data_IF_005329366082
#
_entry.id   IF_005329366082
#
_cell.length_a   1.000
_cell.length_b   1.000
_cell.length_c   1.000
_cell.angle_alpha   90.00
_cell.angle_beta   90.00
_cell.angle_gamma   90.00
#
_symmetry.space_group_name_H-M   'P 1'
#
loop_
_entity.id
_entity.type
_entity.pdbx_description
1 polymer ?
#
# COMPACT_ATOMS: atom_id res chain seq x y z
N UNK A 1 -34.71 28.10 6.27
CA UNK A 1 -33.52 28.27 6.67
C UNK A 1 -32.82 26.90 6.36
N UNK A 2 -32.98 25.91 8.07
CA UNK A 2 -32.37 24.61 8.13
C UNK A 2 -32.54 23.84 7.14
N UNK A 3 -33.65 23.38 6.44
CA UNK A 3 -34.02 22.58 5.33
C UNK A 3 -32.96 23.23 3.66
N UNK A 4 -32.44 24.42 3.60
CA UNK A 4 -31.84 24.45 2.89
C UNK A 4 -30.34 24.32 2.42
N UNK A 5 -29.96 24.40 4.33
CA UNK A 5 -28.46 24.13 4.66
C UNK A 5 -28.08 22.72 4.43
N UNK A 6 -29.33 22.17 4.50
CA UNK A 6 -29.00 20.30 5.29
C UNK A 6 -28.67 20.14 4.12
N UNK A 7 -29.94 20.64 2.79
CA UNK A 7 -29.87 20.24 1.53
C UNK A 7 -28.85 20.36 0.44
N UNK A 8 -28.21 21.95 0.91
CA UNK A 8 -27.29 22.11 0.63
C UNK A 8 -25.64 21.09 1.13
N UNK A 9 -25.78 20.64 1.97
CA UNK A 9 -25.13 19.76 2.95
C UNK A 9 -24.78 18.70 1.99
N UNK A 10 -25.54 18.00 2.33
CA UNK A 10 -25.94 16.24 1.14
C UNK A 10 -26.02 16.46 0.11
N UNK A 11 -26.32 18.00 -1.01
CA UNK A 11 -25.19 17.73 -2.15
C UNK A 11 -23.84 18.06 -2.37
N UNK A 12 -23.34 18.97 -1.70
CA UNK A 12 -21.84 18.80 -1.39
C UNK A 12 -21.02 17.69 -0.93
N UNK A 13 -21.83 16.46 0.19
CA UNK A 13 -20.94 15.40 0.65
C UNK A 13 -21.44 14.40 -0.53
N UNK A 14 -22.64 14.49 -1.29
CA UNK A 14 -22.83 13.70 -2.70
C UNK A 14 -21.87 14.34 -3.68
N UNK A 15 -21.53 15.49 -3.81
CA UNK A 15 -20.59 15.45 -5.05
C UNK A 15 -18.75 15.08 -4.66
N UNK A 16 -18.41 16.02 -3.33
CA UNK A 16 -17.33 15.32 -2.68
C UNK A 16 -16.91 13.85 -2.88
N UNK A 17 -18.00 12.89 -2.67
CA UNK A 17 -17.75 11.15 -2.46
C UNK A 17 -17.85 11.03 -3.91
N UNK A 18 -19.11 11.25 -4.49
CA UNK A 18 -19.02 10.47 -5.42
C UNK A 18 -19.09 11.01 -7.11
N UNK A 19 -18.93 12.22 -7.07
CA UNK A 19 -19.18 12.87 -7.86
C UNK A 19 -20.70 12.73 -8.68
N UNK A 20 -22.12 13.13 -7.65
CA UNK A 20 -23.16 12.28 -8.20
C UNK A 20 -23.96 13.94 -8.68
N UNK A 21 -23.57 14.82 -8.83
CA UNK A 21 -24.22 16.02 -9.66
C UNK A 21 -23.52 16.43 -10.94
N UNK A 22 -22.69 16.76 -11.17
CA UNK A 22 -21.38 17.24 -12.05
C UNK A 22 -20.53 16.80 -12.22
N UNK A 23 -19.65 16.21 -13.59
CA UNK A 23 -18.60 15.53 -13.81
C UNK A 23 -18.46 14.13 -13.60
N UNK A 24 -17.57 13.21 -13.60
CA UNK A 24 -17.16 11.90 -13.76
C UNK A 24 -17.63 11.64 -12.15
N UNK A 25 -18.47 10.33 -12.81
CA UNK A 25 -18.70 9.47 -11.34
C UNK A 25 -17.47 9.11 -10.70
N UNK A 26 -17.54 8.94 -9.84
CA UNK A 26 -15.94 8.38 -9.01
C UNK A 26 -16.42 7.49 -8.10
N UNK A 27 -15.84 5.75 -7.57
CA UNK A 27 -16.48 5.46 -6.46
C UNK A 27 -14.77 4.76 -6.38
N UNK A 28 -14.52 5.23 -4.62
CA UNK A 28 -14.16 5.06 -3.84
C UNK A 28 -13.84 3.52 -3.11
N UNK A 29 -14.80 2.66 -3.71
CA UNK A 29 -14.59 1.36 -3.03
C UNK A 29 -14.47 0.72 -4.08
N UNK A 30 -14.39 1.02 -5.33
CA UNK A 30 -13.94 -0.13 -6.61
C UNK A 30 -12.43 -0.59 -6.67
N UNK A 31 -11.89 -0.08 -6.38
CA UNK A 31 -9.99 -0.12 -6.52
C UNK A 31 -9.61 0.04 -5.11
N UNK A 32 -8.54 -0.73 -4.94
CA UNK A 32 -7.65 -0.85 -3.72
C UNK A 32 -6.68 0.67 -3.47
N UNK A 33 -6.55 0.76 -2.64
CA UNK A 33 -5.48 2.01 -2.65
C UNK A 33 -4.38 1.82 -1.53
N UNK A 34 -2.94 1.61 -1.21
CA UNK A 34 -2.34 1.25 -0.31
C UNK A 34 -1.91 2.67 -0.14
N UNK A 35 -1.41 2.66 1.20
CA UNK A 35 -0.58 3.91 1.71
C UNK A 35 0.98 3.69 2.39
N UNK A 36 1.86 3.28 2.09
CA UNK A 36 3.36 3.02 2.56
C UNK A 36 3.74 4.10 2.88
N UNK A 37 4.22 4.33 4.60
CA UNK A 37 4.87 5.36 5.53
C UNK A 37 5.68 4.79 6.14
N UNK A 38 6.90 5.38 6.81
CA UNK A 38 7.60 4.76 7.74
C UNK A 38 8.96 3.99 7.07
N UNK A 39 9.40 4.59 5.68
CA UNK A 39 10.14 3.94 5.16
C UNK A 39 11.58 4.23 5.60
N UNK A 40 12.10 2.70 6.21
CA UNK A 40 13.48 3.24 6.64
C UNK A 40 14.43 2.08 6.17
N UNK A 41 15.82 2.63 5.56
CA UNK A 41 16.66 0.79 5.24
C UNK A 41 17.48 1.82 6.31
N UNK A 42 18.19 0.61 7.47
CA UNK A 42 19.21 0.39 8.22
C UNK A 42 19.93 -0.90 8.20
N UNK A 43 20.51 -1.24 9.29
CA UNK A 43 21.69 -2.13 8.94
C UNK A 43 20.89 -3.59 9.19
N UNK A 44 19.18 -3.61 9.55
CA UNK A 44 18.61 -4.72 10.08
C UNK A 44 18.16 -4.92 8.60
N UNK A 45 17.70 -4.25 7.29
CA UNK A 45 17.31 -4.14 6.45
C UNK A 45 16.57 -3.07 6.03
N UNK A 46 15.32 -3.58 4.92
CA UNK A 46 14.37 -2.44 4.51
C UNK A 46 12.95 -2.62 5.84
N UNK A 47 12.68 -1.31 6.41
CA UNK A 47 11.48 -1.79 6.81
C UNK A 47 10.23 -0.41 6.53
N UNK A 48 9.21 -1.05 6.74
CA UNK A 48 8.04 0.26 6.26
C UNK A 48 6.72 -0.26 6.66
N UNK A 49 6.05 0.86 6.94
CA UNK A 49 4.46 0.60 6.89
C UNK A 49 3.74 0.53 6.25
N UNK A 50 2.93 -0.76 6.26
CA UNK A 50 1.71 -0.39 4.87
C UNK A 50 0.38 -0.34 5.06
N UNK A 51 -0.53 0.63 4.84
CA UNK A 51 -2.07 0.69 5.41
C UNK A 51 -2.66 0.72 4.05
N UNK A 52 -4.20 -0.25 4.06
CA UNK A 52 -4.91 -0.40 2.79
C UNK A 52 -6.37 0.95 3.99
N UNK A 53 -6.20 1.61 2.82
CA UNK A 53 -7.29 2.62 2.96
C UNK A 53 -8.89 3.05 2.30
N UNK A 54 -8.50 2.12 1.17
CA UNK A 54 -10.11 2.30 0.10
C UNK A 54 -9.71 0.52 -0.51
N UNK A 55 -10.93 1.03 -1.43
CA UNK A 55 -11.27 -0.18 -2.26
C UNK A 55 -12.21 -0.87 -1.38
N UNK A 56 -13.18 -2.11 -1.84
CA UNK A 56 -13.92 -2.90 -1.47
C UNK A 56 -13.41 -3.82 -0.35
N UNK A 57 -14.38 -4.22 0.18
CA UNK A 57 -14.16 -4.92 1.78
C UNK A 57 -13.46 -6.56 1.09
N UNK A 58 -14.65 -7.13 0.18
CA UNK A 58 -14.44 -7.94 -0.52
C UNK A 58 -13.42 -8.53 -0.91
N UNK A 59 -12.64 -7.34 -1.98
CA UNK A 59 -11.17 -7.62 -2.94
C UNK A 59 -10.47 -7.23 -2.25
N UNK A 60 -9.48 -8.04 -1.49
CA UNK A 60 -8.59 -8.39 -0.84
C UNK A 60 -7.47 -7.20 -2.12
N UNK A 61 -6.39 -6.59 -1.42
CA UNK A 61 -5.22 -6.23 -1.83
C UNK A 61 -4.25 -7.13 -2.75
N UNK A 62 -4.23 -7.72 -3.58
CA UNK A 62 -3.32 -8.65 -3.32
C UNK A 62 -1.76 -8.73 -4.69
N UNK A 63 -0.80 -8.22 -3.34
CA UNK A 63 0.23 -7.78 -3.72
C UNK A 63 1.15 -8.83 -4.87
N UNK A 64 1.63 -8.65 -5.29
CA UNK A 64 2.65 -9.74 -6.19
C UNK A 64 4.22 -9.37 -6.42
N UNK A 65 4.33 -7.87 -6.25
CA UNK A 65 5.37 -7.13 -6.49
C UNK A 65 5.74 -6.46 -5.10
N UNK A 66 7.26 -6.46 -4.58
CA UNK A 66 7.64 -5.23 -3.85
C UNK A 66 9.02 -4.97 -4.25
N UNK A 67 9.34 -3.78 -5.03
CA UNK A 67 10.38 -3.34 -5.56
C UNK A 67 10.84 -2.16 -4.88
N UNK A 68 12.03 -2.00 -4.21
CA UNK A 68 13.54 -1.21 -4.29
C UNK A 68 14.58 -0.78 -5.36
N UNK A 69 13.90 0.56 -5.70
CA UNK A 69 14.51 1.32 -6.64
C UNK A 69 15.76 2.22 -6.43
N UNK A 70 16.69 2.49 -6.81
CA UNK A 70 18.01 3.06 -6.58
C UNK A 70 17.31 4.52 -7.16
N UNK A 71 18.05 6.06 -7.52
CA UNK A 71 18.06 6.86 -8.00
C UNK A 71 17.99 6.80 -9.63
N UNK A 72 18.71 5.87 -10.29
CA UNK A 72 18.72 5.57 -11.54
C UNK A 72 17.46 4.39 -11.96
N UNK A 73 16.40 4.34 -11.31
CA UNK A 73 15.53 3.46 -11.01
C UNK A 73 16.00 2.14 -11.59
N UNK A 74 17.17 1.88 -10.99
CA UNK A 74 17.63 -0.21 -11.15
C UNK A 74 16.98 -0.16 -9.77
N UNK A 75 16.63 -1.97 -10.19
CA UNK A 75 15.76 -2.52 -9.21
C UNK A 75 17.52 -3.20 -8.26
N UNK A 76 17.14 -2.92 -6.69
CA UNK A 76 18.69 -3.17 -6.00
C UNK A 76 17.59 -4.46 -5.14
N UNK A 77 16.41 -4.41 -5.12
CA UNK A 77 15.50 -5.63 -4.46
C UNK A 77 14.01 -5.66 -5.18
N UNK A 78 13.94 -7.24 -5.08
CA UNK A 78 12.71 -7.44 -5.64
C UNK A 78 12.58 -8.46 -5.25
N UNK A 79 11.11 -8.59 -4.52
CA UNK A 79 10.32 -9.82 -3.65
C UNK A 79 9.35 -9.94 -4.76
N UNK A 80 9.46 -11.33 -5.57
CA UNK A 80 8.23 -11.89 -6.42
C UNK A 80 6.97 -12.29 -5.89
N UNK A 81 5.81 -12.81 -6.28
CA UNK A 81 4.62 -13.36 -5.92
C UNK A 81 4.63 -14.52 -5.30
N UNK A 82 5.34 -15.57 -5.46
CA UNK A 82 6.16 -16.74 -4.77
C UNK A 82 6.73 -16.58 -3.32
N UNK A 83 7.62 -15.56 -3.54
CA UNK A 83 8.40 -15.28 -2.33
C UNK A 83 7.43 -14.25 -1.03
N UNK A 84 6.50 -13.50 -1.68
CA UNK A 84 5.63 -12.81 -0.40
C UNK A 84 4.63 -13.77 -0.14
N UNK A 85 4.29 -14.56 -1.47
CA UNK A 85 3.04 -16.04 -1.16
C UNK A 85 3.92 -16.56 0.60
N UNK A 86 5.46 -16.84 0.36
CA UNK A 86 6.13 -17.68 1.21
C UNK A 86 6.80 -16.45 2.87
N UNK A 87 6.24 -15.48 2.61
CA UNK A 87 6.87 -14.54 3.54
C UNK A 87 6.50 -15.45 5.12
N UNK A 88 7.69 -15.27 6.22
CA UNK A 88 7.61 -15.82 7.83
C UNK A 88 6.71 -14.65 8.22
N UNK A 89 6.09 -15.13 9.15
CA UNK A 89 4.46 -14.21 10.19
C UNK A 89 5.76 -12.76 11.22
N UNK A 90 7.18 -13.37 11.09
CA UNK A 90 8.18 -12.22 11.80
C UNK A 90 8.28 -11.11 10.80
N UNK A 91 8.13 -11.29 9.52
CA UNK A 91 8.16 -10.31 8.38
C UNK A 91 7.19 -9.61 8.36
N UNK A 92 6.07 -9.89 9.29
CA UNK A 92 4.69 -8.77 9.06
C UNK A 92 4.23 -8.96 10.66
N UNK A 93 4.36 -7.60 11.13
CA UNK A 93 3.71 -7.18 12.45
C UNK A 93 2.26 -6.15 12.27
N UNK A 94 1.40 -6.78 12.52
CA UNK A 94 0.21 -6.41 12.05
C UNK A 94 -0.38 -5.56 13.40
N UNK A 95 -1.10 -4.42 12.82
CA UNK A 95 -0.95 -3.19 14.39
C UNK A 95 -2.78 -3.73 14.41
N UNK A 96 -3.42 -4.09 13.68
CA UNK A 96 -5.13 -4.40 13.69
C UNK A 96 -5.56 -5.71 13.75
N UNK A 97 -6.87 -6.19 13.78
CA UNK A 97 -7.54 -7.39 13.78
C UNK A 97 -7.31 -7.85 12.47
N UNK A 98 -8.08 -6.46 11.38
CA UNK A 98 -7.61 -6.91 9.86
C UNK A 98 -5.88 -7.36 9.12
N UNK A 99 -5.82 -8.39 9.01
CA UNK A 99 -4.51 -8.95 9.20
C UNK A 99 -4.07 -8.85 7.39
N UNK A 100 -2.62 -7.78 7.35
CA UNK A 100 -1.94 -8.39 6.05
C UNK A 100 -0.82 -9.78 6.04
N UNK A 101 -1.16 -10.85 5.65
CA UNK A 101 -1.05 -12.24 5.43
C UNK A 101 -0.34 -12.51 4.30
N UNK A 102 0.56 -13.63 4.24
CA UNK A 102 1.11 -14.41 2.91
C UNK A 102 -0.32 -15.42 2.66
N UNK A 103 -0.55 -15.09 1.68
CA UNK A 103 -1.53 -15.74 0.73
C UNK A 103 -1.01 -17.31 -0.18
N UNK A 104 -1.91 -17.75 -0.87
CA UNK A 104 -1.67 -18.62 -1.91
C UNK A 104 -0.28 -18.45 -3.03
N UNK A 105 -0.80 -17.17 -3.60
CA UNK A 105 0.24 -16.92 -4.89
C UNK A 105 0.48 -15.29 -4.40
N UNK A 106 0.16 -15.20 -3.58
CA UNK A 106 0.73 -13.30 -3.17
C UNK A 106 0.54 -12.99 -1.98
N UNK A 107 0.82 -11.66 -1.20
CA UNK A 107 0.69 -11.03 0.04
C UNK A 107 -1.13 -10.24 -0.35
N UNK A 108 -1.66 -10.64 1.02
CA UNK A 108 -3.35 -10.26 1.38
C UNK A 108 -3.22 -9.28 2.08
N UNK A 109 -3.61 -8.02 1.83
CA UNK A 109 -4.15 -6.76 2.60
C UNK A 109 -5.40 -6.78 2.49
N UNK A 110 -6.18 -6.97 3.09
CA UNK A 110 -7.33 -6.54 3.56
C UNK A 110 -8.28 -4.91 3.73
N UNK A 111 -8.90 -4.59 4.03
CA UNK A 111 -9.19 -3.43 3.54
C UNK A 111 -9.17 -2.99 5.19
N UNK A 112 -8.48 -1.62 5.51
CA UNK A 112 -8.24 -1.15 6.95
C UNK A 112 -7.22 -2.18 7.58
N UNK A 113 -6.58 -3.21 6.53
CA UNK A 113 -5.33 -3.63 7.63
C UNK A 113 -3.59 -2.66 7.25
N UNK A 114 -3.32 -2.71 8.16
CA UNK A 114 -2.04 -2.33 8.61
C UNK A 114 -1.29 -2.88 9.28
N UNK A 115 -0.04 -3.34 8.74
CA UNK A 115 0.95 -3.91 9.03
C UNK A 115 1.91 -3.04 9.30
N UNK A 116 3.48 -3.05 9.80
CA UNK A 116 4.36 -3.09 9.42
C UNK A 116 5.33 -4.18 8.95
N UNK A 117 6.00 -3.79 8.04
CA UNK A 117 6.84 -5.18 7.30
C UNK A 117 8.36 -5.14 7.07
N UNK A 118 9.16 -5.99 7.19
CA UNK A 118 10.36 -5.94 7.60
C UNK A 118 11.05 -6.93 6.17
N UNK A 119 12.11 -6.52 5.97
CA UNK A 119 12.79 -7.47 4.65
C UNK A 119 14.33 -7.35 5.51
N UNK A 120 14.79 -8.71 5.35
CA UNK A 120 16.27 -8.24 5.53
C UNK A 120 16.92 -8.37 4.97
N UNK A 121 17.75 -8.11 4.31
CA UNK A 121 18.47 -8.41 3.02
C UNK A 121 19.89 -8.15 3.53
N UNK A 122 21.25 -8.68 3.56
CA UNK A 122 22.55 -8.30 3.31
C UNK A 122 22.96 -7.67 2.57
N UNK A 123 22.19 -7.35 0.91
CA UNK A 123 22.47 -6.10 -0.08
C UNK A 123 21.98 -5.21 0.50
N UNK A 124 20.99 -5.01 0.92
CA UNK A 124 20.83 -3.75 1.54
C UNK A 124 21.77 -2.90 2.50
N UNK A 125 22.72 -3.82 2.95
CA UNK A 125 23.53 -3.13 3.81
C UNK A 125 24.56 -2.34 3.03
N UNK A 126 25.07 -3.21 1.94
CA UNK A 126 26.09 -2.67 0.83
C UNK A 126 25.35 -1.04 0.10
N UNK A 127 24.17 -1.08 -0.29
CA UNK A 127 23.79 -0.07 -0.95
C UNK A 127 24.36 1.65 -0.11
N UNK A 128 24.77 2.29 -1.02
CA UNK A 128 25.18 3.87 -0.67
C UNK A 128 24.18 4.27 -0.10
N UNK A 129 24.40 5.38 0.41
CA UNK A 129 23.87 6.58 1.08
C UNK A 129 22.81 7.18 0.23
N UNK A 130 21.90 7.84 0.06
CA UNK A 130 20.70 8.03 -1.17
C UNK A 130 19.06 8.06 -0.68
N UNK A 131 18.45 8.27 -1.78
CA UNK A 131 17.12 7.96 -2.34
C UNK A 131 16.83 6.97 -3.19
N UNK A 132 15.80 6.41 -2.86
CA UNK A 132 15.47 5.01 -2.74
C UNK A 132 13.82 5.05 -2.71
N UNK A 133 13.08 4.42 -3.65
CA UNK A 133 11.98 4.30 -4.63
C UNK A 133 11.18 3.22 -4.01
N UNK A 134 10.41 2.76 -3.07
CA UNK A 134 9.85 1.94 -2.45
C UNK A 134 8.50 1.05 -3.47
N UNK A 135 8.48 0.56 -4.17
CA UNK A 135 6.95 -0.07 -4.97
C UNK A 135 6.09 -1.27 -4.57
N UNK A 136 5.51 -1.30 -4.64
CA UNK A 136 4.42 -2.14 -3.98
C UNK A 136 3.80 -2.14 -5.60
N UNK A 137 3.12 -3.16 -6.06
CA UNK A 137 2.25 -3.84 -7.45
C UNK A 137 1.10 -5.05 -6.88
N UNK A 138 -0.08 -4.34 -7.30
CA UNK A 138 -0.72 -5.06 -6.77
C UNK A 138 -1.40 -6.24 -8.20
N UNK A 139 -2.24 -7.65 -8.14
CA UNK A 139 -2.69 -7.89 -9.21
C UNK A 139 -3.13 -7.00 -10.53
N UNK A 140 -4.00 -6.60 -10.13
CA UNK A 140 -4.53 -5.40 -10.73
C UNK A 140 -4.04 -4.70 -12.08
N UNK A 141 -2.43 -4.58 -11.02
CA UNK A 141 -1.76 -3.85 -11.84
C UNK A 141 -1.89 -2.55 -11.58
N UNK A 142 -2.48 -2.14 -10.59
CA UNK A 142 -2.20 -0.90 -9.39
C UNK A 142 -0.78 -0.69 -8.93
N UNK A 143 -0.03 0.26 -8.67
CA UNK A 143 0.96 0.22 -7.62
C UNK A 143 0.91 1.76 -7.23
N UNK A 144 1.82 1.80 -5.78
CA UNK A 144 2.34 2.78 -5.10
C UNK A 144 3.31 2.46 -4.73
N UNK A 145 4.07 3.67 -4.35
CA UNK A 145 5.49 4.05 -4.66
C UNK A 145 5.81 5.03 -3.31
N UNK A 146 6.92 4.78 -2.47
CA UNK A 146 7.22 6.06 -1.33
C UNK A 146 8.35 5.82 -1.64
N UNK A 147 9.28 7.26 -0.92
CA UNK A 147 10.83 7.66 -0.98
C UNK A 147 11.28 7.13 0.13
N UNK A 148 12.11 7.16 0.09
CA UNK A 148 12.86 6.35 1.68
C UNK A 148 14.43 6.88 1.14
N UNK A 149 14.90 7.55 2.23
CA UNK A 149 16.33 8.02 2.38
C UNK A 149 17.38 7.44 3.29
N UNK A 150 18.38 6.49 2.51
CA UNK A 150 19.42 6.32 3.76
C UNK A 150 20.77 7.03 3.96
#
# INVERSE_FOLDING_TARGET
MGSFFIFGLTLYTNQVFHGGLWGTLHNKSVKPKLEITEGKLNENGLSFDVFRVEGVDVYGAWIIGIELKDAQNNVVMNYTQDQLAKLPEHAIENYYIAKVKPGKHSLIAPLGAKAKMKFNSSDILKLPSGTYTLKMTDISGASWEHQINK
#
